data_IF_875696673700
#
_entry.id   IF_875696673700
#
_cell.length_a   1.000
_cell.length_b   1.000
_cell.length_c   1.000
_cell.angle_alpha   90.00
_cell.angle_beta   90.00
_cell.angle_gamma   90.00
#
_symmetry.space_group_name_H-M   'P 1'
#
loop_
_entity.id
_entity.type
_entity.pdbx_description
1 polymer ?
#
# COMPACT_ATOMS: atom_id res chain seq x y z
N UNK A 1 17.98 -2.20 -5.11
CA UNK A 1 17.68 -1.13 -5.26
C UNK A 1 16.27 -0.41 -5.29
N UNK A 2 16.02 -0.10 -4.52
CA UNK A 2 14.34 0.80 -5.02
C UNK A 2 14.11 1.52 -5.88
N UNK A 3 13.22 0.63 -6.38
CA UNK A 3 13.34 1.55 -8.30
C UNK A 3 12.18 2.36 -8.28
N UNK A 4 11.82 3.39 -7.40
CA UNK A 4 11.11 4.42 -7.60
C UNK A 4 11.88 5.59 -7.48
N UNK A 5 12.07 6.92 -8.15
CA UNK A 5 12.33 8.41 -7.47
C UNK A 5 11.76 8.99 -6.65
N UNK A 6 10.54 8.39 -5.91
CA UNK A 6 9.92 9.02 -5.25
C UNK A 6 9.77 7.80 -3.64
N UNK A 7 10.64 7.22 -3.82
CA UNK A 7 11.00 6.55 -2.35
C UNK A 7 11.15 7.49 -0.83
N UNK A 8 10.29 7.51 -0.29
CA UNK A 8 10.91 8.03 0.96
C UNK A 8 11.19 7.51 1.79
N UNK A 9 11.84 7.85 2.76
CA UNK A 9 12.48 7.10 4.21
C UNK A 9 11.58 7.87 5.29
N UNK A 10 11.39 6.18 6.23
CA UNK A 10 10.33 7.11 7.74
C UNK A 10 10.70 8.18 8.60
N UNK A 11 11.81 8.76 8.55
CA UNK A 11 12.15 9.81 8.45
C UNK A 11 11.47 11.27 7.91
N UNK A 12 11.94 11.24 6.22
CA UNK A 12 11.64 12.32 5.89
C UNK A 12 9.83 12.02 5.33
N UNK A 13 9.01 11.21 5.84
CA UNK A 13 7.70 10.83 5.95
C UNK A 13 6.90 11.36 7.06
N UNK A 14 8.04 11.09 8.21
CA UNK A 14 7.87 11.88 9.14
C UNK A 14 7.75 13.35 9.30
N UNK A 15 9.10 13.91 8.29
CA UNK A 15 8.67 15.72 8.48
C UNK A 15 7.79 16.06 8.00
N UNK A 16 7.21 15.10 6.71
CA UNK A 16 6.23 15.78 5.86
C UNK A 16 4.86 15.15 7.10
N UNK A 17 4.86 14.55 7.49
CA UNK A 17 3.79 14.26 8.19
C UNK A 17 3.19 15.44 9.54
N UNK A 18 4.76 15.67 10.22
CA UNK A 18 4.70 16.65 10.62
C UNK A 18 4.30 18.15 10.10
N UNK A 19 3.97 18.28 8.95
CA UNK A 19 4.35 19.58 8.41
C UNK A 19 2.74 19.62 7.65
N UNK A 20 2.13 18.78 7.74
CA UNK A 20 0.34 18.72 7.60
C UNK A 20 -0.33 17.69 8.32
N UNK A 21 -1.32 17.51 8.94
CA UNK A 21 -2.34 16.76 9.22
C UNK A 21 -3.14 15.92 8.22
N UNK A 22 -2.49 15.36 6.84
CA UNK A 22 -2.96 14.88 6.19
C UNK A 22 -3.46 13.18 6.41
N UNK A 23 -3.73 12.79 5.29
CA UNK A 23 -3.78 11.14 5.33
C UNK A 23 -2.81 10.42 4.80
N UNK A 24 -1.91 9.73 4.88
CA UNK A 24 -0.55 9.34 4.34
C UNK A 24 -1.27 7.82 3.68
N UNK A 25 -0.67 7.68 2.43
CA UNK A 25 -0.59 6.32 1.86
C UNK A 25 0.80 5.67 1.24
N UNK A 26 0.84 4.15 2.44
CA UNK A 26 2.02 3.88 1.96
C UNK A 26 1.83 3.14 0.50
N UNK A 27 2.42 2.94 -0.52
CA UNK A 27 2.72 2.48 -1.68
C UNK A 27 3.75 1.55 -1.41
N UNK A 28 3.44 -0.24 -1.15
CA UNK A 28 4.13 -1.36 -1.41
C UNK A 28 4.05 -2.44 -2.29
N UNK A 29 5.18 -2.82 -2.82
CA UNK A 29 5.12 -4.06 -3.61
C UNK A 29 6.22 -4.99 -3.63
N UNK A 30 5.26 -6.29 -3.27
CA UNK A 30 5.97 -7.22 -2.52
C UNK A 30 6.87 -7.40 -1.10
N UNK A 31 6.71 -6.45 -0.58
CA UNK A 31 7.54 -6.55 0.64
C UNK A 31 6.65 -7.45 1.92
N UNK A 32 7.80 -7.56 2.63
CA UNK A 32 7.24 -8.36 4.09
C UNK A 32 6.15 -7.87 5.21
N UNK A 33 4.66 -8.68 5.11
CA UNK A 33 3.78 -7.98 5.85
C UNK A 33 4.25 -7.47 7.26
N UNK A 34 5.63 -8.11 7.47
CA UNK A 34 5.89 -7.35 8.73
C UNK A 34 6.47 -6.09 8.62
N UNK A 35 6.75 -5.73 7.95
CA UNK A 35 7.92 -5.12 6.73
C UNK A 35 7.00 -3.87 7.01
N UNK A 36 5.77 -3.93 6.32
CA UNK A 36 4.49 -3.06 5.81
C UNK A 36 3.59 -2.62 6.83
N UNK A 37 3.48 -3.92 8.35
CA UNK A 37 2.82 -3.43 9.22
C UNK A 37 3.46 -2.01 10.17
N UNK A 38 4.74 -2.77 10.12
CA UNK A 38 5.98 -1.82 10.87
C UNK A 38 5.63 0.07 10.31
N UNK A 39 5.91 -0.35 9.26
CA UNK A 39 6.51 1.20 9.05
C UNK A 39 4.71 1.90 8.66
N UNK A 40 3.50 1.15 8.70
CA UNK A 40 1.94 1.14 8.71
C UNK A 40 1.77 1.99 9.90
N UNK A 41 2.64 1.30 11.01
CA UNK A 41 2.47 1.55 12.37
C UNK A 41 3.10 2.96 13.15
N UNK A 42 4.40 3.06 12.59
CA UNK A 42 5.39 4.16 12.87
C UNK A 42 5.37 5.25 11.96
N UNK A 43 4.55 5.32 10.91
CA UNK A 43 3.77 6.34 10.41
C UNK A 43 2.62 6.61 10.39
N UNK A 44 1.78 5.79 11.23
CA UNK A 44 0.74 5.69 11.30
C UNK A 44 -0.37 5.95 10.17
N UNK A 45 0.07 5.24 8.97
CA UNK A 45 -0.47 5.48 7.66
C UNK A 45 -2.30 5.25 7.69
N UNK A 46 -2.98 6.00 6.76
CA UNK A 46 -4.54 5.83 6.80
C UNK A 46 -4.62 4.70 5.89
N UNK A 47 -3.63 4.37 5.08
CA UNK A 47 -3.87 3.06 3.97
C UNK A 47 -2.82 2.27 3.47
N UNK A 48 -2.36 1.15 3.40
CA UNK A 48 -1.79 0.90 2.63
C UNK A 48 -2.09 0.32 1.19
N UNK A 49 -1.24 0.79 0.25
CA UNK A 49 -1.14 0.60 -1.31
C UNK A 49 -0.41 -0.55 -1.93
N UNK A 50 -0.96 -1.68 -2.27
CA UNK A 50 -0.45 -3.36 -2.60
C UNK A 50 -0.32 -3.02 -3.88
N UNK A 51 1.11 -2.30 -4.53
CA UNK A 51 1.14 -2.80 -6.08
C UNK A 51 2.21 -4.09 -6.40
N UNK A 52 2.06 -4.74 -5.88
CA UNK A 52 2.64 -6.26 -6.65
C UNK A 52 1.70 -7.33 -6.82
N UNK A 53 2.27 -8.29 -6.49
CA UNK A 53 1.31 -9.70 -7.19
C UNK A 53 1.15 -10.92 -5.75
N UNK A 54 0.75 -9.48 -4.75
CA UNK A 54 0.55 -10.02 -3.23
C UNK A 54 -1.42 -10.50 -3.63
N UNK A 55 -1.38 -12.62 -3.22
CA UNK A 55 -2.62 -12.98 -3.39
C UNK A 55 -3.27 -12.80 -2.22
N UNK A 56 -4.31 -13.24 -2.29
CA UNK A 56 -5.72 -13.22 -1.37
C UNK A 56 -4.86 -13.82 -0.15
N UNK A 57 -4.11 -14.95 0.23
CA UNK A 57 -3.52 -15.56 1.52
C UNK A 57 -2.76 -14.30 2.15
N UNK A 58 -1.86 -13.11 1.29
CA UNK A 58 -0.45 -12.22 1.84
C UNK A 58 -2.19 -11.24 2.60
N UNK A 59 -3.21 -11.02 1.69
CA UNK A 59 -3.92 -9.98 2.02
C UNK A 59 -4.60 -10.01 3.17
N UNK A 60 -5.31 -11.78 3.49
CA UNK A 60 -5.92 -11.60 4.82
C UNK A 60 -5.25 -11.80 5.92
N UNK A 61 -3.68 -12.14 5.76
CA UNK A 61 -2.59 -11.93 6.57
C UNK A 61 -2.50 -10.47 7.08
N UNK A 62 -2.33 -9.94 6.03
CA UNK A 62 -1.85 -8.52 6.60
C UNK A 62 -3.21 -7.91 6.99
N UNK A 63 -4.13 -8.27 6.49
CA UNK A 63 -5.41 -7.40 7.55
C UNK A 63 -5.39 -8.06 8.87
N UNK A 64 -4.77 -9.32 8.65
CA UNK A 64 -4.96 -9.75 10.03
C UNK A 64 -3.39 -8.97 11.30
N UNK A 65 -2.94 -8.74 10.42
CA UNK A 65 -1.42 -7.90 11.20
C UNK A 65 -1.82 -6.47 11.27
N UNK A 66 -2.64 -5.90 10.74
CA UNK A 66 -2.64 -4.40 10.67
C UNK A 66 -3.66 -4.34 11.48
N UNK A 67 -4.14 -2.64 11.75
CA UNK A 67 -4.77 -2.22 12.48
C UNK A 67 -6.24 -1.73 11.77
N UNK A 68 -7.53 -2.23 12.47
CA UNK A 68 -8.73 -1.92 11.30
C UNK A 68 -9.02 -0.66 11.23
N UNK A 69 -8.31 0.59 11.86
CA UNK A 69 -8.03 1.63 11.08
C UNK A 69 -7.40 1.79 9.80
N UNK A 70 -6.37 1.08 9.37
CA UNK A 70 -5.57 0.82 7.99
C UNK A 70 -6.25 0.55 6.73
N UNK A 71 -6.98 0.90 5.95
CA UNK A 71 -7.53 0.82 4.73
C UNK A 71 -6.15 0.20 3.57
N UNK A 72 -7.04 -1.58 3.34
CA UNK A 72 -6.17 -1.93 2.33
C UNK A 72 -6.60 -1.30 0.76
N UNK A 73 -5.59 -1.03 0.14
CA UNK A 73 -6.01 -0.80 -1.05
C UNK A 73 -5.60 -1.31 -2.20
N UNK A 74 -6.31 -2.44 -3.56
CA UNK A 74 -5.11 -3.04 -4.35
C UNK A 74 -5.07 -2.73 -5.70
N UNK A 75 -3.39 -2.23 -5.95
CA UNK A 75 -3.13 -1.47 -7.18
C UNK A 75 -3.39 -2.82 -8.31
N UNK A 76 -4.48 -2.04 -9.18
CA UNK A 76 -4.93 -3.27 -10.24
C UNK A 76 -4.12 -2.37 -11.10
N UNK A 77 -3.12 -3.32 -12.36
CA UNK A 77 -2.72 -2.59 -13.38
C UNK A 77 -3.42 -2.68 -14.87
N UNK A 78 -4.20 -1.60 -15.15
CA UNK A 78 -5.01 -1.73 -16.00
C UNK A 78 -4.33 -1.98 -17.46
N UNK A 79 -4.35 -3.24 -17.97
CA UNK A 79 -3.47 -3.04 -19.83
C UNK A 79 -4.69 -3.58 -20.67
N UNK A 80 -4.32 -4.56 -21.49
CA UNK A 80 -5.49 -5.01 -21.92
C UNK A 80 -6.73 -5.37 -21.60
N UNK A 81 -6.85 -5.58 -20.66
CA UNK A 81 -8.08 -6.72 -19.44
C UNK A 81 -7.74 -6.17 -18.44
N UNK A 82 -9.23 -5.89 -17.57
CA UNK A 82 -9.37 -5.60 -16.62
C UNK A 82 -9.48 -6.72 -15.49
N UNK A 83 -8.31 -6.74 -14.52
CA UNK A 83 -8.32 -7.72 -13.85
C UNK A 83 -9.16 -8.20 -12.76
N UNK A 84 -9.33 -8.99 -12.55
CA UNK A 84 -10.82 -9.44 -11.46
C UNK A 84 -10.37 -8.94 -10.11
N UNK A 85 -11.68 -8.23 -9.76
CA UNK A 85 -11.96 -7.72 -8.38
C UNK A 85 -12.11 -8.72 -7.44
N UNK A 86 -11.15 -10.06 -6.93
CA UNK A 86 -11.99 -10.97 -6.61
C UNK A 86 -11.62 -11.11 -5.14
N UNK A 87 -10.77 -9.88 -5.02
CA UNK A 87 -9.64 -10.19 -3.59
C UNK A 87 -10.89 -9.43 -2.49
N UNK A 88 -10.60 -10.22 -1.22
CA UNK A 88 -11.77 -10.17 -0.33
C UNK A 88 -10.57 -9.29 0.58
N UNK A 89 -11.34 -8.76 2.01
CA UNK A 89 -10.53 -7.51 2.62
C UNK A 89 -9.78 -6.38 1.64
N UNK A 90 -9.90 -6.10 0.63
CA UNK A 90 -9.57 -5.08 0.40
C UNK A 90 -10.45 -3.40 0.34
N UNK A 91 -10.27 -3.02 0.78
CA UNK A 91 -10.92 -1.81 0.80
C UNK A 91 -11.34 -0.67 -0.54
N UNK A 92 -10.36 -0.51 -1.19
CA UNK A 92 -10.32 0.27 -2.43
C UNK A 92 -9.49 -0.26 -3.41
N UNK A 93 -9.44 -0.57 -5.09
CA UNK A 93 -9.08 -0.49 -5.64
C UNK A 93 -8.52 0.50 -6.56
N UNK A 94 -7.10 0.78 -6.64
CA UNK A 94 -6.56 1.58 -7.65
C UNK A 94 -6.43 1.06 -9.21
N UNK A 95 -7.22 1.64 -9.85
CA UNK A 95 -6.43 1.65 -11.25
C UNK A 95 -5.24 2.18 -12.21
N UNK A 96 -4.66 1.64 -12.28
CA UNK A 96 -3.11 2.35 -12.45
C UNK A 96 -2.63 2.11 -13.91
N UNK A 97 -2.59 2.58 -15.29
CA UNK A 97 -1.86 2.18 -16.26
C UNK A 97 -0.41 1.59 -16.17
N UNK A 98 -0.24 0.61 -16.17
CA UNK A 98 1.02 0.21 -15.47
C UNK A 98 2.65 0.41 -15.92
N UNK A 99 2.38 1.41 -16.70
CA UNK A 99 3.80 2.39 -16.77
C UNK A 99 3.04 3.67 -16.07
N UNK A 100 3.19 4.31 -14.90
CA UNK A 100 2.66 4.89 -14.25
C UNK A 100 3.86 5.99 -15.05
N UNK A 101 2.70 7.30 -16.17
CA UNK A 101 3.59 8.00 -16.94
C UNK A 101 4.81 8.81 -16.61
#
# INVERSE_FOLDING_TARGET
VATSPRCVNVEQAQEVMAAAPLQYVGVFRNHDIADVVDKAKVLSLAAVQLHGNEDQLYIDTLREALPAHVAIWKALSVGETLPARELQHVDKYVLDNGQGG
#
